data_IF_598937704513
#
_entry.id   IF_598937704513
#
_cell.length_a   1.000
_cell.length_b   1.000
_cell.length_c   1.000
_cell.angle_alpha   90.00
_cell.angle_beta   90.00
_cell.angle_gamma   90.00
#
_symmetry.space_group_name_H-M   'P 1'
#
loop_
_entity.id
_entity.type
_entity.pdbx_description
1 polymer ?
#
# COMPACT_ATOMS: atom_id res chain seq x y z
N UNK A 1 -13.78 2.58 3.62
CA UNK A 1 -14.29 0.90 3.51
C UNK A 1 -13.64 0.16 3.60
N UNK A 2 -12.26 0.25 2.23
CA UNK A 2 -11.81 -1.36 2.23
C UNK A 2 -11.19 -1.68 3.69
N UNK A 3 -10.18 -0.82 4.39
CA UNK A 3 -9.86 -1.08 5.60
C UNK A 3 -10.76 -0.99 7.23
N UNK A 4 -11.64 -0.54 6.48
CA UNK A 4 -13.24 -0.13 7.90
C UNK A 4 -13.73 -1.31 7.99
N UNK A 5 -13.94 -1.90 7.15
CA UNK A 5 -15.27 -3.18 6.25
C UNK A 5 -14.38 -4.56 6.96
N UNK A 6 -14.73 -5.37 8.22
CA UNK A 6 -14.45 -6.28 8.17
C UNK A 6 -14.57 -7.42 7.45
N UNK A 7 -15.00 -7.54 6.11
CA UNK A 7 -15.28 -8.00 5.50
C UNK A 7 -14.23 -8.36 4.13
N UNK A 8 -13.07 -7.46 4.67
CA UNK A 8 -11.75 -7.01 3.22
C UNK A 8 -10.55 -6.80 4.57
N UNK A 9 -10.09 -5.85 5.05
CA UNK A 9 -8.63 -6.07 6.03
C UNK A 9 -7.53 -6.64 5.60
N UNK A 10 -7.77 -6.53 4.67
CA UNK A 10 -6.17 -7.69 3.82
C UNK A 10 -5.05 -6.98 4.54
N UNK A 11 -3.67 -8.43 4.71
CA UNK A 11 -2.94 -8.33 5.25
C UNK A 11 -1.78 -7.93 4.00
N UNK A 12 -1.76 -7.49 2.79
CA UNK A 12 -1.51 -6.59 1.53
C UNK A 12 -1.78 -6.72 0.91
N UNK A 13 -1.22 -5.65 -0.37
CA UNK A 13 -2.03 -4.85 -1.41
C UNK A 13 -1.17 -4.31 -2.70
N UNK A 14 -1.46 -4.85 -3.90
CA UNK A 14 -0.92 -4.06 -5.05
C UNK A 14 -1.31 -3.43 -5.79
N UNK A 15 -0.82 -1.24 -5.62
CA UNK A 15 -1.90 -0.69 -5.27
C UNK A 15 -1.41 -0.42 -7.48
N UNK A 16 -1.96 -1.06 -8.36
CA UNK A 16 -1.65 -1.16 -9.78
C UNK A 16 -2.98 0.08 -11.16
N UNK A 17 -2.38 1.39 -10.79
CA UNK A 17 -3.04 2.44 -11.89
C UNK A 17 -3.59 1.53 -13.15
N UNK A 18 -4.61 1.47 -13.79
CA UNK A 18 -5.21 1.06 -15.02
C UNK A 18 -4.12 1.91 -16.12
N UNK A 19 -3.75 0.49 -16.89
CA UNK A 19 -2.69 1.49 -17.98
C UNK A 19 -3.65 0.97 -19.55
N UNK A 20 -3.40 1.40 -20.60
CA UNK A 20 -3.86 1.37 -21.76
C UNK A 20 -2.87 0.91 -22.15
N UNK A 21 -3.24 -0.46 -22.95
CA UNK A 21 -2.36 -1.22 -23.77
C UNK A 21 -2.57 -1.29 -24.77
N UNK A 22 -1.66 -1.49 -26.08
CA UNK A 22 -2.85 -1.44 -27.37
C UNK A 22 -3.15 -3.22 -27.39
N UNK A 23 -4.00 -3.70 -28.54
CA UNK A 23 -4.77 -4.41 -28.80
C UNK A 23 -5.19 -5.11 -27.22
N UNK A 24 -5.52 -4.66 -26.46
CA UNK A 24 -6.73 -4.51 -25.32
C UNK A 24 -8.23 -4.07 -25.02
N UNK A 25 -8.83 -4.60 -24.81
CA UNK A 25 -9.87 -3.98 -25.02
C UNK A 25 -10.40 -2.97 -24.46
N UNK A 26 -9.69 -2.35 -23.88
CA UNK A 26 -9.50 -0.75 -22.82
C UNK A 26 -8.74 -0.04 -23.83
N UNK A 27 -7.92 -0.36 -24.98
CA UNK A 27 -7.04 0.32 -25.75
C UNK A 27 -8.62 0.99 -27.22
N UNK A 28 -10.16 0.11 -27.41
CA UNK A 28 -10.72 0.30 -28.05
C UNK A 28 -11.45 1.56 -27.71
N UNK A 29 -11.81 1.92 -26.63
CA UNK A 29 -12.60 2.82 -25.56
C UNK A 29 -12.14 3.87 -25.58
N UNK A 30 -10.42 3.51 -24.81
CA UNK A 30 -9.58 5.12 -25.14
C UNK A 30 -9.19 5.42 -26.33
N UNK A 31 -9.43 4.86 -27.50
CA UNK A 31 -9.31 4.99 -28.73
C UNK A 31 -10.72 5.97 -29.48
N UNK A 32 -11.63 5.35 -28.85
CA UNK A 32 -13.05 6.22 -29.26
C UNK A 32 -13.73 7.24 -28.43
N UNK A 33 -12.60 7.62 -27.56
CA UNK A 33 -12.86 9.01 -26.15
C UNK A 33 -13.43 8.43 -25.52
N UNK A 34 -13.94 6.96 -24.77
CA UNK A 34 -15.35 6.52 -23.96
C UNK A 34 -14.43 6.06 -22.60
N UNK A 35 -12.91 6.15 -22.63
CA UNK A 35 -12.13 5.75 -21.70
C UNK A 35 -10.90 6.94 -21.28
N UNK A 36 -10.86 7.77 -20.44
CA UNK A 36 -10.05 8.70 -20.04
C UNK A 36 -8.82 8.33 -18.91
N UNK A 37 -7.32 8.12 -18.98
CA UNK A 37 -6.80 8.11 -17.79
C UNK A 37 -6.81 8.74 -17.27
N UNK A 38 -6.44 8.82 -15.73
CA UNK A 38 -5.88 10.48 -15.14
C UNK A 38 -5.32 10.83 -15.56
N UNK A 39 -4.75 12.32 -14.97
CA UNK A 39 -3.97 13.16 -14.96
C UNK A 39 -2.71 12.75 -14.22
N UNK A 40 -1.65 12.89 -14.36
CA UNK A 40 -0.38 12.20 -13.53
C UNK A 40 -0.16 13.28 -11.69
N UNK A 41 -0.91 14.20 -12.05
CA UNK A 41 -0.76 15.04 -10.80
C UNK A 41 -2.05 14.49 -10.16
N UNK A 42 -3.55 14.28 -10.21
CA UNK A 42 -4.65 13.60 -9.89
C UNK A 42 -4.14 12.13 -9.52
N UNK A 43 -3.83 11.30 -10.48
CA UNK A 43 -3.06 10.01 -9.63
C UNK A 43 -2.00 10.19 -8.60
N UNK A 44 -1.49 10.87 -8.52
CA UNK A 44 0.31 10.70 -6.88
C UNK A 44 -1.13 11.59 -6.31
N UNK A 45 -1.63 12.26 -6.38
CA UNK A 45 -2.37 12.78 -4.94
C UNK A 45 -3.17 11.63 -4.42
N UNK A 46 -4.28 11.07 -5.77
CA UNK A 46 -4.64 9.62 -5.00
C UNK A 46 -3.97 8.86 -4.45
N UNK A 47 -3.08 7.74 -4.95
CA UNK A 47 -2.46 7.52 -4.33
C UNK A 47 -1.50 7.82 -3.24
N UNK A 48 -0.93 9.06 -2.86
CA UNK A 48 -0.71 9.26 -1.70
C UNK A 48 -1.63 9.53 -0.57
N UNK A 49 -3.08 10.11 -0.83
CA UNK A 49 -4.25 9.32 -0.18
C UNK A 49 -4.48 8.23 0.12
N UNK A 50 -4.45 7.30 -0.60
CA UNK A 50 -4.81 5.31 -0.13
C UNK A 50 -3.54 5.77 0.82
N UNK A 51 -2.13 5.83 0.26
CA UNK A 51 -1.20 4.90 1.66
C UNK A 51 -1.21 5.96 2.58
N UNK A 52 -1.63 6.99 2.97
CA UNK A 52 -2.03 7.69 4.47
C UNK A 52 -3.30 6.86 5.01
N UNK A 53 -4.01 6.31 4.45
CA UNK A 53 -4.57 5.24 5.00
C UNK A 53 -4.86 3.79 5.53
N UNK A 54 -3.33 3.47 5.27
CA UNK A 54 -2.63 2.12 5.34
C UNK A 54 -2.71 1.50 6.15
N UNK A 55 -3.38 0.99 6.78
CA UNK A 55 -3.41 0.40 8.27
C UNK A 55 -1.61 0.03 8.87
N UNK A 56 -1.14 -0.03 9.85
CA UNK A 56 0.59 -0.76 10.51
C UNK A 56 0.44 -2.50 9.91
N UNK A 57 -0.78 -3.10 10.04
CA UNK A 57 -0.96 -4.55 9.89
C UNK A 57 -0.72 -4.86 8.14
N UNK A 58 -0.76 -3.82 7.21
CA UNK A 58 -1.23 -4.16 6.20
C UNK A 58 0.41 -3.67 5.21
N UNK A 59 0.80 -4.79 4.18
CA UNK A 59 2.05 -4.12 3.58
C UNK A 59 1.62 -3.90 1.78
N UNK A 60 2.05 -2.56 1.52
CA UNK A 60 1.77 -1.97 0.03
C UNK A 60 3.01 -2.89 -1.29
N UNK A 61 2.75 -3.55 -1.20
CA UNK A 61 3.97 -4.64 -2.03
C UNK A 61 5.00 -3.97 -3.05
N UNK A 62 3.58 -2.97 -3.96
CA UNK A 62 4.26 -2.42 -5.27
C UNK A 62 2.72 -0.94 -5.36
N UNK A 63 3.46 -0.37 -5.93
CA UNK A 63 2.61 0.89 -6.55
C UNK A 63 2.94 1.14 -7.67
N UNK A 64 2.69 0.35 -9.03
CA UNK A 64 2.45 0.60 -10.15
C UNK A 64 3.58 -1.15 -10.43
N UNK A 65 2.88 -1.87 -12.25
CA UNK A 65 3.58 -2.83 -12.77
C UNK A 65 4.78 -2.23 -13.32
N UNK A 66 5.71 -2.99 -13.28
CA UNK A 66 6.84 -3.15 -14.59
C UNK A 66 6.71 -2.92 -15.88
N UNK A 67 6.00 -2.46 -16.73
CA UNK A 67 5.62 -2.67 -17.92
C UNK A 67 6.75 -1.28 -18.31
N UNK A 68 7.25 -1.92 -19.37
CA UNK A 68 7.98 -1.13 -20.28
C UNK A 68 7.03 0.03 -20.63
N UNK A 69 7.62 1.44 -20.62
CA UNK A 69 6.86 2.44 -21.19
C UNK A 69 6.37 2.49 -22.75
N UNK A 70 7.39 2.18 -23.60
CA UNK A 70 6.73 2.21 -24.68
C UNK A 70 5.86 1.52 -25.34
N UNK A 71 5.11 0.69 -24.37
CA UNK A 71 3.86 -0.28 -24.78
C UNK A 71 2.65 -0.12 -24.24
N UNK A 72 2.74 1.46 -22.97
CA UNK A 72 1.75 2.14 -22.59
C UNK A 72 1.44 3.39 -23.41
N UNK A 73 0.20 3.11 -24.01
CA UNK A 73 -0.93 3.92 -24.94
C UNK A 73 -1.00 5.22 -23.99
N UNK A 74 -1.56 5.08 -22.93
CA UNK A 74 -1.86 5.95 -21.75
C UNK A 74 -1.77 5.63 -20.22
N UNK A 75 -1.52 6.07 -19.43
CA UNK A 75 -1.96 5.50 -17.91
C UNK A 75 -0.95 6.53 -17.02
N UNK A 76 -0.38 5.68 -16.21
CA UNK A 76 0.94 6.29 -15.54
C UNK A 76 2.04 6.09 -16.75
N UNK A 77 2.71 7.85 -16.45
CA UNK A 77 3.77 8.33 -16.85
C UNK A 77 4.95 8.18 -16.20
N UNK A 78 5.21 8.20 -15.15
CA UNK A 78 6.67 8.43 -15.00
C UNK A 78 6.70 6.52 -13.71
N UNK A 79 8.18 6.23 -13.69
CA UNK A 79 8.39 4.88 -13.21
C UNK A 79 8.47 5.02 -11.86
N UNK A 80 8.34 5.97 -11.01
CA UNK A 80 8.36 6.32 -9.78
C UNK A 80 7.47 6.73 -8.91
N UNK A 81 6.30 6.67 -9.40
CA UNK A 81 5.14 6.41 -8.76
C UNK A 81 4.68 6.58 -6.85
N UNK A 82 5.56 5.71 -6.26
CA UNK A 82 5.29 5.18 -5.30
C UNK A 82 6.43 6.54 -4.18
N UNK A 83 7.78 6.95 -4.92
CA UNK A 83 8.03 7.69 -4.38
C UNK A 83 7.84 9.18 -4.25
N UNK A 84 7.09 9.78 -5.92
CA UNK A 84 6.11 10.83 -5.92
C UNK A 84 4.84 10.89 -5.07
N UNK A 85 4.47 9.80 -4.84
CA UNK A 85 3.13 9.74 -3.63
C UNK A 85 3.76 9.90 -1.98
N UNK A 86 4.52 9.64 -1.76
CA UNK A 86 5.13 9.47 -0.43
C UNK A 86 5.97 11.09 -0.68
N UNK A 87 6.48 12.04 -1.44
CA UNK A 87 6.86 13.16 -1.63
C UNK A 87 5.40 14.17 -0.82
N UNK A 88 4.72 13.93 -2.13
CA UNK A 88 3.24 14.21 -1.52
C UNK A 88 2.73 14.02 -0.39
N UNK A 89 2.58 12.93 -0.13
CA UNK A 89 2.28 13.07 1.96
C UNK A 89 2.59 14.27 2.26
N UNK A 90 3.57 14.51 2.53
CA UNK A 90 4.65 15.55 3.03
C UNK A 90 3.55 16.61 3.31
N UNK A 91 3.17 17.27 1.70
CA UNK A 91 1.93 18.37 2.06
C UNK A 91 0.72 18.84 2.85
N UNK A 92 0.51 16.94 3.15
CA UNK A 92 -0.75 16.99 3.99
C UNK A 92 0.08 16.90 5.49
N UNK A 93 0.84 16.75 5.72
CA UNK A 93 1.52 16.37 7.11
C UNK A 93 1.17 14.94 7.48
N UNK A 94 1.01 14.04 6.59
CA UNK A 94 0.63 12.55 6.70
C UNK A 94 1.94 11.77 6.04
N UNK A 95 2.33 10.57 7.11
CA UNK A 95 3.26 9.69 7.36
C UNK A 95 2.34 8.20 6.48
N UNK A 96 3.04 7.46 5.84
CA UNK A 96 2.82 6.46 5.27
C UNK A 96 3.36 5.17 6.76
N UNK A 97 2.27 4.64 6.93
CA UNK A 97 2.39 3.47 7.80
C UNK A 97 2.18 2.00 7.62
N UNK A 98 2.32 1.66 6.51
CA UNK A 98 2.59 0.38 5.75
C UNK A 98 3.95 -0.72 6.49
N UNK A 99 3.63 -1.09 6.28
CA UNK A 99 4.91 -2.75 7.01
C UNK A 99 5.94 -2.31 5.92
N UNK A 100 5.58 -2.03 5.04
CA UNK A 100 7.05 -1.62 4.16
C UNK A 100 7.90 -0.74 4.71
N UNK A 101 7.02 0.79 4.58
CA UNK A 101 7.93 1.87 5.10
C UNK A 101 8.51 1.70 6.05
N UNK A 102 7.91 1.09 7.46
CA UNK A 102 8.35 1.13 8.48
C UNK A 102 9.42 -0.20 8.77
N UNK A 103 9.88 -1.18 7.66
CA UNK A 103 10.70 -2.50 8.00
C UNK A 103 12.03 -1.78 8.80
N UNK A 104 13.22 -1.83 9.07
CA UNK A 104 14.35 -1.81 9.51
C UNK A 104 15.13 -1.56 8.38
N UNK A 105 15.00 -2.46 7.50
CA UNK A 105 15.92 -2.37 6.48
C UNK A 105 15.72 -0.78 5.27
N UNK A 106 14.59 -0.76 5.40
CA UNK A 106 14.04 0.19 4.74
C UNK A 106 14.35 1.38 5.31
N UNK A 107 14.16 1.98 6.62
CA UNK A 107 14.55 3.02 7.38
C UNK A 107 15.81 3.36 7.20
N UNK A 108 16.57 2.29 7.78
CA UNK A 108 18.02 2.24 7.72
C UNK A 108 18.73 2.88 6.28
N UNK A 109 17.99 2.58 5.03
CA UNK A 109 18.82 2.88 3.44
C UNK A 109 17.93 4.46 3.40
N UNK A 110 16.88 4.83 3.82
CA UNK A 110 16.52 6.08 3.83
C UNK A 110 16.53 7.56 4.43
N UNK A 111 16.74 6.81 5.94
CA UNK A 111 16.67 7.91 7.00
C UNK A 111 18.12 7.51 7.54
N UNK A 112 18.78 6.14 7.41
CA UNK A 112 19.96 6.11 8.54
C UNK A 112 19.18 5.35 9.93
N UNK A 113 18.54 5.85 9.92
CA UNK A 113 17.66 5.52 11.47
C UNK A 113 18.46 3.78 12.02
N UNK A 114 18.62 3.73 13.69
CA UNK A 114 19.04 1.96 14.19
C UNK A 114 17.58 2.34 15.08
N UNK A 115 17.00 1.40 15.45
CA UNK A 115 16.27 1.26 16.51
C UNK A 115 16.79 1.35 17.85
N UNK A 116 16.46 1.97 18.72
CA UNK A 116 17.11 2.10 20.11
C UNK A 116 16.12 1.45 21.11
N UNK A 117 14.84 1.92 21.09
CA UNK A 117 13.75 1.07 22.03
C UNK A 117 13.25 0.31 21.35
N UNK A 118 12.82 -1.13 21.52
CA UNK A 118 11.86 -1.92 21.51
C UNK A 118 11.02 -2.53 22.01
N UNK A 119 9.77 -2.38 21.86
CA UNK A 119 8.87 -2.86 22.39
C UNK A 119 7.84 -4.07 21.61
N UNK A 120 7.20 -4.57 22.39
CA UNK A 120 6.42 -5.44 21.65
C UNK A 120 4.95 -4.90 21.90
N UNK A 121 4.53 -4.43 20.43
CA UNK A 121 3.09 -3.73 19.99
C UNK A 121 2.52 -5.34 19.43
N UNK A 122 0.82 -4.95 20.06
CA UNK A 122 0.01 -5.44 20.06
C UNK A 122 -1.64 -5.33 19.04
N UNK A 123 -1.93 -5.37 18.21
CA UNK A 123 -3.46 -4.88 17.16
C UNK A 123 -3.90 -5.93 17.37
N UNK A 124 -5.08 -5.88 17.71
CA UNK A 124 -6.17 -6.55 17.32
C UNK A 124 -7.31 -6.40 16.20
N UNK A 125 -8.08 -7.07 15.25
CA UNK A 125 -8.92 -6.64 14.76
C UNK A 125 -9.91 -7.75 14.12
N UNK A 126 -10.96 -7.48 13.70
CA UNK A 126 -12.12 -8.52 13.38
C UNK A 126 -12.07 -8.55 11.60
N UNK A 127 -11.74 -9.45 11.50
CA UNK A 127 -11.67 -9.80 9.82
C UNK A 127 -11.89 -10.86 9.26
N UNK A 128 -13.52 -11.41 8.41
CA UNK A 128 -14.03 -12.06 7.57
C UNK A 128 -14.72 -13.44 8.55
N UNK A 129 -15.07 -12.83 9.82
CA UNK A 129 -15.43 -13.67 10.64
C UNK A 129 -14.79 -14.10 12.08
N UNK A 130 -13.64 -13.68 12.20
CA UNK A 130 -12.75 -14.34 13.00
C UNK A 130 -11.81 -13.11 13.50
N UNK A 131 -11.08 -13.43 14.92
CA UNK A 131 -9.90 -12.30 15.49
C UNK A 131 -9.05 -12.73 14.34
N UNK A 132 -8.18 -11.37 14.24
CA UNK A 132 -6.40 -11.54 13.90
C UNK A 132 -5.72 -10.29 14.88
N UNK A 133 -5.01 -10.77 14.98
CA UNK A 133 -3.74 -10.54 16.05
C UNK A 133 -2.68 -10.52 15.27
N UNK A 134 -1.60 -9.19 15.07
CA UNK A 134 -1.18 -8.24 14.73
C UNK A 134 0.27 -8.24 15.97
N UNK A 135 0.72 -9.13 16.05
CA UNK A 135 2.09 -8.98 17.07
C UNK A 135 3.30 -8.47 16.70
N UNK A 136 4.14 -7.38 16.79
CA UNK A 136 5.18 -6.61 16.15
C UNK A 136 5.80 -6.21 17.35
N UNK A 137 7.63 -6.57 16.66
CA UNK A 137 8.34 -5.74 17.32
C UNK A 137 9.01 -4.31 16.82
N UNK A 138 8.64 -3.17 17.79
CA UNK A 138 8.68 -1.77 16.52
C UNK A 138 9.41 -0.86 17.97
N UNK A 139 10.00 -0.11 17.25
CA UNK A 139 10.79 1.11 17.77
C UNK A 139 9.73 2.25 17.77
N UNK A 140 8.33 2.61 18.21
CA UNK A 140 7.17 3.26 18.68
C UNK A 140 7.61 5.08 18.19
N UNK A 141 9.16 5.45 18.76
CA UNK A 141 9.23 6.65 18.78
C UNK A 141 9.57 7.02 17.18
N UNK A 142 10.72 6.01 16.75
CA UNK A 142 11.06 6.13 15.40
C UNK A 142 10.43 5.68 13.80
N UNK A 143 9.39 5.27 14.57
CA UNK A 143 8.07 3.88 13.82
C UNK A 143 8.62 3.21 13.14
N UNK A 144 9.82 2.31 13.51
CA UNK A 144 10.62 0.92 12.94
C UNK A 144 9.74 -0.05 13.42
N UNK A 145 9.78 -0.55 12.35
CA UNK A 145 9.06 -2.31 12.53
C UNK A 145 10.13 -3.29 12.33
N UNK A 146 10.69 -4.19 13.02
CA UNK A 146 11.34 -5.32 13.86
C UNK A 146 11.50 -6.41 13.02
N UNK A 147 10.41 -6.97 13.36
CA UNK A 147 9.73 -8.54 13.59
C UNK A 147 8.00 -8.41 13.20
N UNK A 148 7.13 -9.44 12.78
CA UNK A 148 5.90 -9.52 12.70
C UNK A 148 5.65 -10.74 12.32
N UNK A 149 4.64 -10.81 13.64
CA UNK A 149 3.31 -12.24 13.61
C UNK A 149 1.92 -12.23 13.31
N UNK A 150 1.21 -12.71 12.70
CA UNK A 150 -0.20 -12.84 12.29
C UNK A 150 -0.67 -13.87 12.99
N UNK A 151 -1.61 -13.89 13.66
CA UNK A 151 -2.40 -14.61 14.74
C UNK A 151 -3.71 -14.88 14.42
N UNK A 152 -4.69 -15.59 14.16
CA UNK A 152 -5.89 -15.98 13.64
C UNK A 152 -6.43 -16.66 14.71
N UNK A 153 -7.39 -16.42 14.95
CA UNK A 153 -8.44 -17.30 15.84
C UNK A 153 -9.52 -17.32 14.86
N UNK A 154 -9.72 -18.84 13.84
CA UNK A 154 -11.03 -19.05 13.03
C UNK A 154 -12.21 -18.73 13.60
N UNK A 155 -12.99 -18.60 13.06
CA UNK A 155 -14.60 -18.89 12.63
C UNK A 155 -14.97 -20.12 12.98
N UNK A 156 -15.99 -20.54 13.67
CA UNK A 156 -16.84 -22.01 13.24
C UNK A 156 -16.71 -22.75 11.77
N UNK A 157 -16.77 -21.40 10.67
CA UNK A 157 -17.53 -21.38 9.26
C UNK A 157 -15.85 -21.72 8.49
N UNK A 158 -15.02 -21.80 8.87
CA UNK A 158 -13.72 -22.10 7.86
C UNK A 158 -13.71 -23.14 7.43
N UNK A 159 -13.90 -23.02 5.90
CA UNK A 159 -12.65 -24.11 4.88
C UNK A 159 -11.58 -24.80 5.23
N UNK A 160 -11.45 -25.92 5.99
CA UNK A 160 -10.33 -26.76 6.54
C UNK A 160 -9.81 -27.43 4.51
#
# INVERSE_FOLDING_TARGET
EFFENPAFRADGLKIYPTLVIRGTGLYELWKTGKYKSYPPEVLIDLVARILALVPPWTRVYRVQRDIPMPLVSSGVEHGNLRELALDRMKDFGTTCRDVRTREVGIKEIHTRLRPNEVELIRRDYWANGGWETFLSYEDPEQDILIGLLRLRKPSNEVFR
#
